data_IF_669778902342
#
_entry.id   IF_669778902342
#
_cell.length_a   1.000
_cell.length_b   1.000
_cell.length_c   1.000
_cell.angle_alpha   90.00
_cell.angle_beta   90.00
_cell.angle_gamma   90.00
#
_symmetry.space_group_name_H-M   'P 1'
#
loop_
_entity.id
_entity.type
_entity.pdbx_description
1 polymer ?
#
# COMPACT_ATOMS: atom_id res chain seq x y z
N UNK A 1 15.74 6.96 -6.52
CA UNK A 1 14.67 5.99 -6.05
C UNK A 1 15.17 5.13 -7.03
N UNK A 2 15.14 3.62 -6.62
CA UNK A 2 15.24 2.42 -6.83
C UNK A 2 13.91 1.99 -7.83
N UNK A 3 14.14 2.55 -8.73
CA UNK A 3 12.73 2.19 -10.10
C UNK A 3 12.37 0.58 -10.49
N UNK A 4 11.46 0.22 -9.87
CA UNK A 4 11.31 -1.75 -10.79
C UNK A 4 10.46 -1.52 -11.84
N UNK A 5 10.64 -2.11 -12.48
CA UNK A 5 10.03 -2.60 -14.06
C UNK A 5 8.67 -3.47 -13.07
N UNK A 6 7.47 -3.47 -13.70
CA UNK A 6 6.56 -3.93 -13.27
C UNK A 6 5.11 -3.52 -13.43
N UNK A 7 4.20 -4.43 -13.24
CA UNK A 7 3.16 -3.93 -13.40
C UNK A 7 2.05 -3.57 -11.88
N UNK A 8 1.78 -2.40 -12.59
CA UNK A 8 1.08 -0.74 -11.32
C UNK A 8 -0.18 -1.76 -10.79
N UNK A 9 -0.28 -2.30 -9.58
CA UNK A 9 -1.05 -2.71 -8.72
C UNK A 9 -2.70 -1.91 -9.04
N UNK A 10 -2.51 -1.06 -9.23
CA UNK A 10 -4.00 0.16 -9.10
C UNK A 10 -4.12 0.09 -10.83
N UNK A 11 -3.68 0.69 -11.55
CA UNK A 11 -3.88 0.88 -13.38
C UNK A 11 -3.66 -0.14 -14.14
N UNK A 12 -2.62 -1.04 -13.87
CA UNK A 12 -2.48 -2.31 -14.76
C UNK A 12 -0.71 -1.84 -15.32
N UNK A 13 -0.57 -0.72 -15.90
CA UNK A 13 0.18 0.02 -16.64
C UNK A 13 1.59 -1.09 -16.42
N UNK A 14 2.28 -1.65 -17.17
CA UNK A 14 3.49 -2.18 -16.97
C UNK A 14 4.95 -0.90 -17.30
N UNK A 15 4.76 -0.48 -16.11
CA UNK A 15 6.34 0.59 -15.83
C UNK A 15 7.05 0.77 -15.37
N UNK A 16 7.79 1.29 -14.95
CA UNK A 16 8.38 1.97 -13.90
C UNK A 16 7.40 1.86 -12.43
N UNK A 17 7.92 1.55 -11.25
CA UNK A 17 7.45 1.43 -10.38
C UNK A 17 8.29 2.39 -9.45
N UNK A 18 7.67 3.00 -8.31
CA UNK A 18 8.46 3.89 -7.09
C UNK A 18 7.52 3.84 -5.43
N UNK A 19 8.35 3.79 -4.59
CA UNK A 19 7.75 2.98 -3.18
C UNK A 19 7.05 4.20 -2.78
N UNK A 20 6.07 4.29 -2.41
CA UNK A 20 4.72 5.20 -2.16
C UNK A 20 4.64 4.06 -0.33
N UNK A 21 5.53 5.32 0.75
CA UNK A 21 5.12 4.73 2.04
C UNK A 21 3.59 4.90 2.25
N UNK A 22 3.15 3.38 3.20
CA UNK A 22 1.75 3.82 3.54
C UNK A 22 1.82 4.70 4.46
N UNK A 23 2.43 4.52 5.54
CA UNK A 23 2.38 5.91 6.68
C UNK A 23 3.19 7.24 5.98
N UNK A 24 2.88 8.37 6.06
CA UNK A 24 3.65 9.69 5.02
C UNK A 24 4.90 9.58 6.25
N UNK A 25 6.08 9.84 5.47
CA UNK A 25 6.81 9.77 5.94
C UNK A 25 7.45 11.09 6.93
N UNK A 26 6.99 12.17 6.05
CA UNK A 26 6.94 13.65 7.16
C UNK A 26 6.14 12.95 9.02
N UNK A 27 5.67 12.19 9.37
CA UNK A 27 5.25 11.59 10.46
C UNK A 27 5.64 10.41 11.12
N UNK A 28 6.18 9.87 10.39
CA UNK A 28 6.79 8.27 11.08
C UNK A 28 8.02 7.98 10.49
N UNK A 29 8.91 9.18 10.09
CA UNK A 29 10.61 9.05 9.10
C UNK A 29 10.42 8.22 8.27
N UNK A 30 11.55 7.89 7.76
CA UNK A 30 11.81 6.59 6.93
C UNK A 30 12.53 4.92 7.31
N UNK A 31 12.93 5.31 8.16
CA UNK A 31 14.11 4.15 9.10
C UNK A 31 12.96 3.19 9.90
N UNK A 32 12.23 3.83 9.91
CA UNK A 32 11.20 2.97 10.80
C UNK A 32 9.71 2.54 9.70
N UNK A 33 9.39 3.31 8.98
CA UNK A 33 8.25 3.14 7.94
C UNK A 33 8.75 1.77 7.20
N UNK A 34 8.70 0.38 7.15
CA UNK A 34 8.93 -0.62 6.60
C UNK A 34 7.93 -0.97 5.29
N UNK A 35 6.48 -0.43 5.74
CA UNK A 35 5.35 -0.62 4.65
C UNK A 35 4.89 0.35 3.55
N UNK A 36 5.15 -0.04 2.80
CA UNK A 36 5.25 0.46 1.01
C UNK A 36 4.61 -0.45 0.50
N UNK A 37 4.20 0.63 -0.65
CA UNK A 37 3.25 -0.56 -2.16
C UNK A 37 4.39 0.37 -2.84
N UNK A 38 4.26 -0.39 -4.25
CA UNK A 38 4.90 -0.33 -5.66
C UNK A 38 3.91 0.29 -6.55
N UNK A 39 4.01 1.86 -6.79
CA UNK A 39 2.76 2.30 -7.66
C UNK A 39 3.60 2.70 -9.03
N UNK A 40 3.07 2.93 -10.21
CA UNK A 40 3.16 3.48 -11.56
C UNK A 40 3.59 5.38 -10.48
N UNK A 41 4.16 6.49 -10.96
CA UNK A 41 4.55 7.67 -10.78
C UNK A 41 3.17 8.70 -10.70
N UNK A 42 2.51 8.08 -11.44
CA UNK A 42 0.57 8.50 -11.55
C UNK A 42 0.13 8.24 -10.34
N UNK A 43 -0.23 6.72 -10.43
CA UNK A 43 -1.12 6.25 -9.33
C UNK A 43 -0.21 6.85 -7.96
N UNK A 44 1.10 6.81 -8.23
CA UNK A 44 1.48 7.23 -6.59
C UNK A 44 1.11 8.83 -5.79
N UNK A 45 1.02 9.72 -7.51
CA UNK A 45 0.28 11.11 -7.07
C UNK A 45 -0.84 11.18 -6.57
N UNK A 46 -1.43 10.22 -7.05
CA UNK A 46 -3.05 10.35 -6.98
C UNK A 46 -3.56 10.00 -5.85
N UNK A 47 -2.33 8.94 -5.16
CA UNK A 47 -2.43 8.23 -3.80
C UNK A 47 -2.15 9.88 -2.53
N UNK A 48 -1.38 10.32 -3.16
CA UNK A 48 -0.36 11.09 -2.16
C UNK A 48 -1.37 12.17 -2.04
N UNK A 49 -2.23 12.49 -2.76
CA UNK A 49 -3.58 13.83 -2.76
C UNK A 49 -4.49 13.20 -1.85
N UNK A 50 -4.77 12.15 -1.72
CA UNK A 50 -5.84 11.66 -0.10
C UNK A 50 -5.11 11.46 0.91
N UNK A 51 -3.84 11.58 0.60
CA UNK A 51 -3.46 11.77 2.44
C UNK A 51 -3.02 13.52 2.89
N UNK A 52 -4.20 13.79 3.93
CA UNK A 52 -4.37 15.18 4.32
C UNK A 52 -2.52 15.30 5.38
N UNK A 53 -2.45 16.67 4.97
CA UNK A 53 -0.84 16.98 5.47
C UNK A 53 -1.01 16.38 7.18
N UNK A 54 -2.16 17.07 8.37
CA UNK A 54 -2.02 16.89 9.10
C UNK A 54 -1.77 14.94 9.60
N UNK A 55 -1.52 14.80 10.95
CA UNK A 55 -1.15 13.47 10.92
C UNK A 55 -3.02 12.96 11.23
N UNK A 56 -2.91 11.18 10.76
CA UNK A 56 -4.26 11.14 10.98
C UNK A 56 -4.10 9.73 11.77
N UNK A 57 -5.09 9.25 12.38
CA UNK A 57 -4.83 7.83 13.19
C UNK A 57 -4.24 6.55 12.23
N UNK A 58 -3.61 5.37 12.56
CA UNK A 58 -3.04 4.83 11.61
C UNK A 58 -4.06 3.76 10.68
N UNK A 59 -4.99 3.85 11.30
CA UNK A 59 -6.32 3.34 10.36
C UNK A 59 -6.94 3.65 8.93
N UNK A 60 -6.75 5.52 9.48
CA UNK A 60 -7.16 5.89 8.00
C UNK A 60 -6.21 6.02 7.05
N UNK A 61 -4.80 5.47 7.62
CA UNK A 61 -3.97 5.49 6.36
C UNK A 61 -4.06 3.96 5.79
N UNK A 62 -4.82 2.76 6.39
CA UNK A 62 -4.84 1.70 5.81
C UNK A 62 -6.09 1.82 4.91
N UNK A 63 -7.15 2.35 5.54
CA UNK A 63 -8.13 2.61 4.43
C UNK A 63 -8.16 3.72 3.43
N UNK A 64 -7.15 4.31 3.54
CA UNK A 64 -7.04 5.22 2.06
C UNK A 64 -6.57 4.36 1.10
N UNK A 65 -5.52 3.15 1.51
CA UNK A 65 -4.78 2.26 0.88
C UNK A 65 -5.71 1.20 0.25
N UNK A 66 -6.58 1.13 1.34
CA UNK A 66 -7.46 -0.30 0.77
C UNK A 66 -8.32 0.68 -0.35
N UNK A 67 -8.89 1.47 0.18
CA UNK A 67 -9.95 2.34 -1.44
C UNK A 67 -9.04 2.47 -2.13
N UNK A 68 -7.83 3.28 -2.08
CA UNK A 68 -7.12 3.42 -3.66
C UNK A 68 -7.19 2.06 -4.31
N UNK A 69 -6.37 1.36 -3.94
CA UNK A 69 -5.83 -0.45 -4.83
C UNK A 69 -7.23 -0.86 -5.08
N UNK A 70 -8.63 -0.82 -4.39
CA UNK A 70 -9.30 -1.93 -4.48
C UNK A 70 -9.85 -1.33 -5.99
N UNK A 71 -9.90 -2.20 -6.96
CA UNK A 71 -10.34 -2.38 -8.54
C UNK A 71 -11.64 -2.32 -8.62
N UNK A 72 -12.41 -2.99 -7.67
CA UNK A 72 -13.84 -3.41 -7.79
C UNK A 72 -14.13 -3.16 -6.30
N UNK A 73 -15.40 -2.84 -6.51
CA UNK A 73 -16.70 -2.85 -5.50
C UNK A 73 -17.26 -3.62 -6.33
N UNK A 74 -16.82 -5.14 -5.80
CA UNK A 74 -17.78 -6.07 -5.85
C UNK A 74 -18.12 -6.68 -4.04
N UNK A 75 -19.29 -6.59 -3.94
CA UNK A 75 -19.99 -6.89 -2.82
C UNK A 75 -18.96 -8.14 -1.93
N UNK A 76 -18.53 -7.89 -0.69
CA UNK A 76 -17.87 -8.70 0.21
C UNK A 76 -19.27 -9.94 0.22
N UNK A 77 -18.80 -10.89 -0.44
CA UNK A 77 -19.48 -12.44 -0.21
C UNK A 77 -18.20 -12.98 0.14
N UNK A 78 -17.85 -12.84 1.43
CA UNK A 78 -16.71 -14.44 2.09
C UNK A 78 -15.28 -14.70 1.46
N UNK A 79 -14.21 -13.73 1.84
CA UNK A 79 -12.82 -13.73 1.65
C UNK A 79 -12.96 -14.08 3.08
N UNK A 80 -11.98 -15.33 3.52
CA UNK A 80 -12.01 -15.71 5.29
C UNK A 80 -9.94 -15.39 5.30
N UNK A 81 -9.92 -14.21 6.23
CA UNK A 81 -8.24 -14.17 5.97
C UNK A 81 -7.48 -15.59 6.41
N UNK A 82 -6.55 -15.17 5.87
CA UNK A 82 -5.78 -16.28 5.50
C UNK A 82 -4.63 -15.99 7.00
N UNK A 83 -4.36 -16.06 7.98
CA UNK A 83 -3.33 -15.94 9.21
C UNK A 83 -2.52 -16.70 8.97
N UNK A 84 -1.08 -16.21 8.55
CA UNK A 84 0.10 -16.95 8.25
C UNK A 84 0.87 -17.52 9.86
N UNK A 85 0.45 -18.95 10.36
CA UNK A 85 0.91 -19.69 11.29
C UNK A 85 2.53 -19.78 10.91
N UNK A 86 3.03 -19.19 11.53
CA UNK A 86 4.51 -19.33 11.46
C UNK A 86 4.52 -20.79 11.83
N UNK A 87 5.55 -21.94 10.93
CA UNK A 87 5.50 -22.85 11.46
C UNK A 87 6.91 -23.25 12.01
N UNK A 88 6.06 -23.87 13.47
CA UNK A 88 7.39 -24.29 14.24
C UNK A 88 7.41 -25.96 13.86
N UNK A 89 8.28 -26.12 13.43
CA UNK A 89 9.05 -28.07 13.40
C UNK A 89 10.04 -28.35 14.68
N UNK A 90 9.65 -28.85 15.40
CA UNK A 90 10.29 -29.02 16.39
C UNK A 90 10.49 -30.79 16.06
N UNK A 91 11.56 -31.46 16.45
CA UNK A 91 11.79 -32.73 15.97
C UNK A 91 11.58 -33.59 17.33
#
# INVERSE_FOLDING_TARGET
MVRRMGECPKCGEHTALERHHVYPVRHYGKRNNRLFLLLCRECHRQLEWHIPFEKMPDTFYRDVIRCFLNRYYLPLKGTTYVETTRHKRVR
#
